data_IF_232288260230
#
_entry.id   IF_232288260230
#
_cell.length_a   1.000
_cell.length_b   1.000
_cell.length_c   1.000
_cell.angle_alpha   90.00
_cell.angle_beta   90.00
_cell.angle_gamma   90.00
#
_symmetry.space_group_name_H-M   'P 1'
#
loop_
_entity.id
_entity.type
_entity.pdbx_description
1 polymer ?
#
# COMPACT_ATOMS: atom_id res chain seq x y z
N UNK A 1 -12.45 10.92 15.78
CA UNK A 1 -11.91 11.34 14.84
C UNK A 1 -10.63 10.69 14.67
N UNK A 2 -10.03 9.56 15.38
CA UNK A 2 -8.69 9.69 15.22
C UNK A 2 -8.83 8.24 14.83
N UNK A 3 -9.77 7.23 15.02
CA UNK A 3 -10.09 6.58 14.42
C UNK A 3 -10.15 6.35 12.94
N UNK A 4 -11.34 7.55 12.75
CA UNK A 4 -11.97 8.22 10.99
C UNK A 4 -10.24 8.45 10.53
N UNK A 5 -9.40 9.11 11.04
CA UNK A 5 -8.31 9.48 10.51
C UNK A 5 -7.12 8.15 9.52
N UNK A 6 -7.22 7.02 10.85
CA UNK A 6 -6.45 5.95 10.87
C UNK A 6 -7.39 5.16 9.78
N UNK A 7 -9.03 4.76 9.29
CA UNK A 7 -9.37 4.42 8.62
C UNK A 7 -9.01 5.38 6.78
N UNK A 8 -9.71 6.59 6.90
CA UNK A 8 -9.15 7.54 5.89
C UNK A 8 -7.74 6.86 5.37
N UNK A 9 -6.93 7.31 6.00
CA UNK A 9 -5.47 7.51 5.49
C UNK A 9 -5.07 5.54 5.05
N UNK A 10 -5.58 4.94 5.52
CA UNK A 10 -5.51 3.19 4.76
C UNK A 10 -5.93 2.99 3.26
N UNK A 11 -7.43 4.11 3.37
CA UNK A 11 -8.39 3.92 2.35
C UNK A 11 -7.99 4.50 1.23
N UNK A 12 -6.94 6.14 1.39
CA UNK A 12 -6.66 6.28 0.24
C UNK A 12 -5.26 5.78 0.03
N UNK A 13 -4.49 4.98 0.76
CA UNK A 13 -3.32 4.35 0.69
C UNK A 13 -3.53 3.23 -0.34
N UNK A 14 -4.33 2.41 -0.06
CA UNK A 14 -5.16 1.51 -0.88
C UNK A 14 -5.72 1.92 -2.60
N UNK A 15 -5.56 3.50 -2.93
CA UNK A 15 -5.87 3.72 -4.43
C UNK A 15 -4.62 3.47 -5.42
N UNK A 16 -3.31 4.15 -4.80
CA UNK A 16 -2.02 3.50 -5.30
C UNK A 16 -1.48 2.22 -5.05
N UNK A 17 -2.31 1.16 -4.36
CA UNK A 17 -1.74 0.12 -4.34
C UNK A 17 -1.43 -1.06 -5.43
N UNK A 18 -2.94 -1.10 -6.36
CA UNK A 18 -2.65 -1.42 -7.67
C UNK A 18 -1.27 -0.77 -8.64
N UNK A 19 -1.31 0.18 -8.86
CA UNK A 19 -0.10 0.62 -9.72
C UNK A 19 1.37 -0.18 -8.85
N UNK A 20 0.94 -0.04 -7.80
CA UNK A 20 2.62 -0.40 -6.98
C UNK A 20 2.97 -1.64 -7.29
N UNK A 21 1.78 -2.57 -6.89
CA UNK A 21 1.86 -3.79 -7.19
C UNK A 21 2.33 -4.49 -8.44
N UNK A 22 1.47 -3.73 -9.42
CA UNK A 22 1.73 -3.64 -11.05
C UNK A 22 3.12 -3.05 -11.23
N UNK A 23 3.73 -2.53 -10.66
CA UNK A 23 5.33 -2.17 -11.16
C UNK A 23 6.30 -2.74 -10.26
N UNK A 24 5.95 -3.68 -9.27
CA UNK A 24 6.79 -4.55 -8.38
C UNK A 24 6.65 -5.98 -9.46
N UNK A 25 5.74 -6.00 -9.57
CA UNK A 25 5.22 -7.48 -10.99
C UNK A 25 6.25 -7.03 -12.03
N UNK A 26 6.51 -6.15 -12.65
CA UNK A 26 7.27 -6.21 -13.83
C UNK A 26 8.69 -5.55 -13.62
N UNK A 27 8.66 -5.06 -12.25
CA UNK A 27 10.27 -5.11 -12.14
C UNK A 27 11.07 -5.56 -11.20
N UNK A 28 9.92 -6.89 -10.72
CA UNK A 28 11.16 -8.36 -10.43
C UNK A 28 11.19 -9.56 -11.27
N UNK A 29 9.82 -9.59 -12.38
CA UNK A 29 9.85 -10.23 -12.91
C UNK A 29 10.14 -10.20 -14.39
N UNK A 30 9.95 -8.96 -15.12
CA UNK A 30 9.74 -8.41 -16.34
C UNK A 30 8.52 -8.67 -16.85
N UNK A 31 8.18 -7.84 -18.07
CA UNK A 31 6.91 -8.12 -18.61
C UNK A 31 6.76 -8.99 -20.24
N UNK A 32 8.12 -8.28 -21.14
CA UNK A 32 8.26 -9.03 -22.57
C UNK A 32 9.91 -9.30 -22.92
N UNK A 33 10.52 -9.59 -21.43
CA UNK A 33 11.75 -10.22 -21.02
C UNK A 33 12.33 -10.35 -19.57
N UNK A 34 13.38 -10.67 -18.97
CA UNK A 34 13.84 -10.55 -17.92
C UNK A 34 14.37 -9.30 -17.38
N UNK A 35 13.61 -9.03 -16.60
CA UNK A 35 13.82 -7.56 -15.61
C UNK A 35 15.47 -7.58 -15.30
N UNK A 36 16.15 -6.50 -15.64
CA UNK A 36 17.41 -5.75 -15.56
C UNK A 36 17.59 -5.47 -13.61
N UNK A 37 18.95 -5.70 -13.19
CA UNK A 37 19.54 -5.67 -12.11
C UNK A 37 18.70 -3.66 -11.59
N UNK A 38 18.61 -2.82 -12.40
CA UNK A 38 18.36 -1.48 -11.86
C UNK A 38 16.75 -1.43 -12.11
N UNK A 39 15.99 -2.56 -12.68
CA UNK A 39 14.57 -2.06 -12.44
C UNK A 39 14.18 -2.88 -10.99
N UNK A 40 15.11 -4.12 -10.33
CA UNK A 40 14.47 -4.56 -9.59
C UNK A 40 15.58 -4.09 -8.28
N UNK A 41 16.09 -3.08 -8.14
CA UNK A 41 16.47 -2.42 -7.50
C UNK A 41 15.27 -1.10 -7.23
N UNK A 42 15.21 -0.52 -8.17
CA UNK A 42 13.56 0.50 -8.67
C UNK A 42 12.61 -0.11 -8.13
N UNK A 43 12.25 -1.12 -8.53
CA UNK A 43 11.15 -1.82 -7.62
C UNK A 43 11.11 -2.10 -5.92
N UNK A 44 12.35 -2.04 -5.56
CA UNK A 44 12.39 -2.60 -4.11
C UNK A 44 12.44 -1.03 -3.44
N UNK A 45 12.88 -0.05 -4.16
CA UNK A 45 13.14 0.98 -3.68
C UNK A 45 11.28 1.57 -3.93
N UNK A 46 10.66 1.72 -4.45
CA UNK A 46 9.36 1.58 -4.79
C UNK A 46 8.31 1.11 -3.28
N UNK A 47 8.95 -0.16 -3.35
CA UNK A 47 7.53 -0.89 -2.45
C UNK A 47 8.83 -0.72 -1.09
N UNK A 48 10.05 -0.22 -0.80
CA UNK A 48 10.26 0.37 0.69
C UNK A 48 9.90 1.72 0.57
N UNK A 49 9.68 2.58 -0.09
CA UNK A 49 9.23 4.01 0.21
C UNK A 49 7.21 3.69 0.67
N UNK A 50 6.65 3.13 -0.30
CA UNK A 50 5.30 2.64 0.02
C UNK A 50 5.21 1.99 1.44
N UNK A 51 6.07 0.70 2.05
CA UNK A 51 5.82 0.37 3.16
C UNK A 51 5.85 1.26 4.51
N UNK A 52 7.09 2.44 4.12
CA UNK A 52 7.61 3.16 5.10
C UNK A 52 6.62 4.06 5.24
N UNK A 53 5.82 4.96 4.21
CA UNK A 53 4.50 5.69 3.94
C UNK A 53 3.12 4.68 5.04
N UNK A 54 3.56 3.24 4.58
CA UNK A 54 2.23 2.99 5.46
C UNK A 54 2.32 2.95 6.88
N UNK A 55 3.94 2.52 7.00
CA UNK A 55 4.33 1.93 8.99
C UNK A 55 3.69 3.25 9.64
N UNK A 56 4.53 4.56 8.96
CA UNK A 56 5.14 5.64 9.45
C UNK A 56 3.33 6.37 9.98
N UNK A 57 2.65 6.41 8.96
CA UNK A 57 1.06 6.83 8.66
C UNK A 57 -0.09 6.51 9.51
N UNK A 58 0.27 5.00 10.11
CA UNK A 58 0.08 4.20 10.96
C UNK A 58 0.27 4.87 12.62
N UNK A 59 1.69 4.52 12.32
CA UNK A 59 1.94 4.91 13.71
C UNK A 59 1.82 6.55 14.08
N UNK A 60 1.88 7.51 13.31
CA UNK A 60 1.49 8.96 13.57
C UNK A 60 -0.35 8.69 13.64
N UNK A 61 -1.14 8.14 13.26
CA UNK A 61 -2.23 8.11 13.27
C UNK A 61 -3.00 7.05 14.51
N UNK A 62 -2.15 6.37 15.13
CA UNK A 62 -2.05 5.63 16.00
C UNK A 62 -1.78 5.85 17.43
N UNK A 63 -0.81 7.38 17.32
CA UNK A 63 0.43 7.20 18.27
C UNK A 63 -0.37 7.54 19.84
N UNK A 64 -1.69 8.01 20.22
CA UNK A 64 -1.79 7.75 21.18
C UNK A 64 -2.65 6.36 21.73
N UNK A 65 -2.76 5.68 21.13
CA UNK A 65 -3.45 4.52 21.73
C UNK A 65 -2.32 3.87 22.06
N UNK A 66 -2.88 2.36 22.71
CA UNK A 66 -1.82 1.41 23.69
C UNK A 66 -0.84 0.24 22.60
N UNK A 67 0.16 -0.07 22.94
CA UNK A 67 0.75 -0.96 22.14
C UNK A 67 -0.12 -2.07 21.77
N UNK A 68 -1.04 -3.11 22.12
CA UNK A 68 -1.61 -3.93 21.88
C UNK A 68 -2.73 -3.19 20.62
N UNK A 69 -3.60 -2.38 20.97
CA UNK A 69 -4.31 -1.59 19.92
C UNK A 69 -3.29 -1.17 18.93
N UNK A 70 -2.24 -1.31 19.06
CA UNK A 70 -1.11 -0.25 17.65
C UNK A 70 -1.09 -1.54 16.36
N UNK A 71 -0.67 -2.65 17.66
CA UNK A 71 -0.63 -3.90 16.45
C UNK A 71 -1.88 -4.25 16.02
N UNK A 72 -2.68 -4.51 16.75
CA UNK A 72 -4.45 -4.86 16.07
C UNK A 72 -4.52 -4.27 14.85
N UNK A 73 -4.53 -2.87 15.11
CA UNK A 73 -4.75 -1.71 14.29
C UNK A 73 -3.56 -2.21 12.73
N UNK A 74 -2.49 -2.44 12.66
CA UNK A 74 -1.29 -2.40 11.93
C UNK A 74 -1.61 -3.53 10.81
N UNK A 75 -1.84 -4.55 11.84
CA UNK A 75 -2.50 -6.37 11.25
C UNK A 75 -3.62 -6.01 10.58
N UNK A 76 -4.59 -5.18 11.22
CA UNK A 76 -5.78 -4.76 10.39
C UNK A 76 -5.71 -4.16 9.17
N UNK A 77 -5.05 -3.05 8.79
CA UNK A 77 -4.63 -2.05 8.01
C UNK A 77 -4.61 -2.58 6.48
N UNK A 78 -3.72 -3.70 5.97
CA UNK A 78 -3.84 -4.56 4.85
C UNK A 78 -5.25 -4.64 4.46
N UNK A 79 -6.71 -4.84 5.42
CA UNK A 79 -8.07 -5.11 4.62
C UNK A 79 -8.54 -3.93 4.19
N UNK A 80 -8.53 -2.32 4.79
CA UNK A 80 -9.17 -1.45 3.98
C UNK A 80 -8.01 -1.32 2.76
N UNK A 81 -7.19 -1.04 2.72
CA UNK A 81 -5.79 -0.72 1.93
C UNK A 81 -6.02 -1.72 0.74
N UNK A 82 -6.61 -3.53 0.82
CA UNK A 82 -7.21 -4.40 0.29
C UNK A 82 -8.29 -4.09 -0.61
N UNK A 83 -9.54 -4.00 -0.12
CA UNK A 83 -10.70 -3.24 -0.37
C UNK A 83 -10.27 -2.23 -1.45
N UNK A 84 -9.79 -1.06 -0.81
CA UNK A 84 -9.86 -0.07 -1.82
C UNK A 84 -9.49 0.30 -2.97
N UNK A 85 -7.93 -0.99 -2.78
CA UNK A 85 -7.10 -1.46 -3.89
C UNK A 85 -7.78 -2.13 -5.31
N UNK A 86 -8.46 -2.86 -4.70
CA UNK A 86 -9.94 -3.83 -5.52
C UNK A 86 -10.76 -2.65 -6.23
N UNK A 87 -11.40 -1.99 -5.80
CA UNK A 87 -12.19 -0.76 -5.82
C UNK A 87 -11.86 -0.17 -7.15
N UNK A 88 -10.63 0.42 -6.51
CA UNK A 88 -9.96 1.16 -7.70
C UNK A 88 -9.74 0.62 -8.81
N UNK A 89 -8.96 -0.23 -8.94
CA UNK A 89 -8.90 -1.33 -10.40
C UNK A 89 -10.15 -1.83 -10.72
N UNK A 90 -11.08 -2.37 -10.39
CA UNK A 90 -12.96 -2.09 -11.08
C UNK A 90 -12.95 -0.82 -11.62
N UNK A 91 -13.19 -0.08 -11.07
CA UNK A 91 -13.66 1.51 -11.60
C UNK A 91 -12.78 1.69 -12.71
N UNK A 92 -11.42 1.40 -12.68
CA UNK A 92 -10.76 2.25 -13.86
C UNK A 92 -11.12 1.10 -14.76
N UNK A 93 -11.25 -0.53 -14.88
CA UNK A 93 -11.31 -1.25 -15.66
C UNK A 93 -12.58 -0.90 -16.32
N UNK A 94 -13.69 -0.44 -15.61
CA UNK A 94 -14.57 -0.01 -16.24
C UNK A 94 -15.14 1.03 -16.94
N UNK A 95 -13.82 2.19 -16.80
CA UNK A 95 -13.98 3.28 -17.25
C UNK A 95 -12.54 3.27 -18.68
N UNK A 96 -12.51 2.14 -18.79
CA UNK A 96 -11.10 2.24 -20.03
C UNK A 96 -12.00 1.23 -21.29
#
# INVERSE_FOLDING_TARGET
MKFTAYWLFNIVLGIPTPYVLIYMIFGFYGFMGPSSINQKYSASGVLLLYLLIWLFGNLLTLRKEDHATKLGMLALSPLPIAITAFCGFKIIAALS
#
